data_IF_418284234241
#
_entry.id   IF_418284234241
#
_cell.length_a   1.000
_cell.length_b   1.000
_cell.length_c   1.000
_cell.angle_alpha   90.00
_cell.angle_beta   90.00
_cell.angle_gamma   90.00
#
_symmetry.space_group_name_H-M   'P 1'
#
loop_
_entity.id
_entity.type
_entity.pdbx_description
1 polymer ?
#
# COMPACT_ATOMS: atom_id res chain seq x y z
N UNK A 1 -24.25 -12.52 36.70
CA UNK A 1 -24.64 -11.34 36.52
C UNK A 1 -26.22 -11.07 36.38
N UNK A 2 -26.45 -11.61 35.64
CA UNK A 2 -28.00 -11.36 34.96
C UNK A 2 -29.25 -12.28 35.70
N UNK A 3 -28.44 -13.57 36.73
CA UNK A 3 -29.17 -13.79 37.33
C UNK A 3 -29.99 -12.96 38.46
N UNK A 4 -28.94 -12.78 39.32
CA UNK A 4 -28.53 -11.79 40.42
C UNK A 4 -29.37 -10.14 40.18
N UNK A 5 -29.58 -9.86 39.12
CA UNK A 5 -30.19 -8.89 38.75
C UNK A 5 -31.70 -9.06 38.64
N UNK A 6 -32.46 -10.04 37.94
CA UNK A 6 -33.55 -11.01 37.68
C UNK A 6 -34.10 -11.30 39.07
N UNK A 7 -33.43 -11.64 39.85
CA UNK A 7 -33.84 -12.18 41.67
C UNK A 7 -34.13 -10.98 42.36
N UNK A 8 -33.17 -9.89 41.89
CA UNK A 8 -33.24 -8.45 42.91
C UNK A 8 -34.49 -8.19 42.25
N UNK A 9 -34.92 -8.12 40.82
CA UNK A 9 -36.19 -7.07 40.67
C UNK A 9 -37.42 -8.21 41.09
N UNK A 10 -37.34 -9.62 41.11
CA UNK A 10 -38.77 -10.06 40.90
C UNK A 10 -38.58 -10.14 42.90
N UNK A 11 -37.74 -10.02 43.75
CA UNK A 11 -37.97 -9.63 45.01
C UNK A 11 -38.41 -8.39 45.23
N UNK A 12 -37.97 -7.31 44.50
CA UNK A 12 -38.61 -5.74 44.74
C UNK A 12 -39.77 -5.95 44.58
N UNK A 13 -40.77 -6.59 43.56
CA UNK A 13 -41.73 -6.50 42.88
C UNK A 13 -42.66 -7.92 44.01
N UNK A 14 -42.32 -8.58 44.74
CA UNK A 14 -42.78 -9.56 45.26
C UNK A 14 -43.14 -8.66 46.61
N UNK A 15 -42.09 -7.86 47.71
CA UNK A 15 -41.98 -6.88 48.26
C UNK A 15 -43.42 -5.75 47.89
N UNK A 16 -43.46 -5.13 47.01
CA UNK A 16 -44.35 -4.03 46.26
C UNK A 16 -45.70 -4.93 46.61
N UNK A 17 -45.64 -6.23 46.24
CA UNK A 17 -47.27 -7.32 46.19
C UNK A 17 -48.03 -7.35 47.05
N UNK A 18 -46.46 -7.71 48.26
CA UNK A 18 -47.03 -7.84 49.74
C UNK A 18 -47.55 -7.01 50.51
N UNK A 19 -47.36 -5.53 50.06
CA UNK A 19 -48.05 -4.39 50.63
C UNK A 19 -49.52 -4.11 50.17
N UNK A 20 -49.09 -4.03 48.83
CA UNK A 20 -50.95 -4.09 48.56
C UNK A 20 -51.69 -5.41 48.73
N UNK A 21 -51.47 -6.85 48.87
CA UNK A 21 -52.25 -7.53 49.66
C UNK A 21 -52.28 -7.37 51.51
N UNK A 22 -51.62 -6.90 51.79
CA UNK A 22 -51.47 -6.19 53.42
C UNK A 22 -52.42 -4.85 53.47
N UNK A 23 -52.72 -4.65 52.57
CA UNK A 23 -53.93 -2.80 52.68
C UNK A 23 -54.94 -3.85 52.28
N UNK A 24 -55.20 -4.72 51.30
CA UNK A 24 -56.47 -4.77 50.79
C UNK A 24 -56.91 -5.98 51.86
N UNK A 25 -56.33 -6.57 52.89
CA UNK A 25 -57.13 -7.77 53.85
C UNK A 25 -57.69 -6.31 54.92
N UNK A 26 -56.64 -5.08 55.27
CA UNK A 26 -57.00 -4.58 56.17
C UNK A 26 -58.31 -3.24 55.80
N UNK A 27 -58.73 -3.60 54.19
CA UNK A 27 -59.66 -2.43 53.87
C UNK A 27 -59.23 -1.34 53.95
N UNK A 28 -58.32 -0.87 53.71
CA UNK A 28 -57.33 0.36 53.64
C UNK A 28 -57.26 0.81 51.96
N UNK A 29 -57.24 1.88 51.77
CA UNK A 29 -56.75 2.68 50.20
C UNK A 29 -55.30 2.85 50.34
N UNK A 30 -54.55 3.29 49.23
CA UNK A 30 -52.94 3.05 49.27
C UNK A 30 -52.60 4.73 49.52
N UNK A 31 -52.52 5.55 50.12
CA UNK A 31 -52.09 6.74 50.69
C UNK A 31 -50.96 6.19 51.52
N UNK A 32 -50.46 7.61 51.35
CA UNK A 32 -49.57 8.24 52.68
C UNK A 32 -48.12 7.49 52.51
N UNK A 33 -47.51 7.00 53.73
CA UNK A 33 -46.38 6.05 53.71
C UNK A 33 -46.25 5.20 53.44
N UNK A 34 -47.13 4.41 52.76
CA UNK A 34 -47.50 3.13 52.39
C UNK A 34 -47.47 3.00 50.62
N UNK A 35 -47.55 4.36 50.25
CA UNK A 35 -47.65 4.37 48.69
C UNK A 35 -46.29 4.90 48.30
N UNK A 36 -45.56 5.98 49.33
CA UNK A 36 -44.30 6.16 49.41
C UNK A 36 -43.23 4.97 49.12
N UNK A 37 -43.94 3.85 49.70
CA UNK A 37 -42.51 2.42 49.74
C UNK A 37 -43.23 1.83 48.83
N UNK A 38 -44.11 1.78 48.03
CA UNK A 38 -44.59 1.27 46.84
C UNK A 38 -43.92 1.44 45.85
N UNK A 39 -44.12 3.05 45.86
CA UNK A 39 -43.32 3.90 44.20
C UNK A 39 -42.02 4.10 44.41
N UNK A 40 -41.13 3.40 45.57
CA UNK A 40 -40.10 3.32 45.85
C UNK A 40 -39.40 1.75 45.26
N UNK A 41 -40.36 1.21 45.71
CA UNK A 41 -39.92 -0.51 45.52
C UNK A 41 -40.29 -0.44 43.84
N UNK A 42 -41.63 0.13 43.09
CA UNK A 42 -41.36 0.25 41.98
C UNK A 42 -40.51 1.09 40.71
N UNK A 43 -39.56 1.90 41.37
CA UNK A 43 -38.59 2.85 40.81
C UNK A 43 -37.53 1.66 40.90
N UNK A 44 -37.19 1.42 41.76
CA UNK A 44 -35.92 0.63 41.94
C UNK A 44 -36.16 -0.85 40.97
N UNK A 45 -37.38 -1.70 41.37
CA UNK A 45 -37.72 -2.49 40.03
C UNK A 45 -37.38 -1.93 38.78
N UNK A 46 -37.96 -1.10 38.00
CA UNK A 46 -38.15 -0.26 36.69
C UNK A 46 -36.32 0.16 36.52
N UNK A 47 -35.80 0.78 37.61
CA UNK A 47 -34.06 0.95 37.11
C UNK A 47 -33.36 -0.13 37.18
N UNK A 48 -33.31 -1.34 37.51
CA UNK A 48 -33.05 -2.99 37.30
C UNK A 48 -33.58 -3.26 35.99
N UNK A 49 -34.92 -2.86 35.34
CA UNK A 49 -35.35 -3.70 34.49
C UNK A 49 -34.37 -2.76 33.10
N UNK A 50 -34.11 -1.60 33.36
CA UNK A 50 -33.56 -0.82 32.60
C UNK A 50 -31.98 -1.17 32.27
N UNK A 51 -31.23 -1.77 33.37
CA UNK A 51 -29.96 -1.78 33.42
C UNK A 51 -30.01 -3.43 32.99
N UNK A 52 -30.61 -4.22 33.26
CA UNK A 52 -31.04 -5.77 31.75
C UNK A 52 -31.21 -5.69 31.07
N UNK A 53 -31.78 -4.66 30.55
CA UNK A 53 -31.82 -4.14 28.76
C UNK A 53 -30.77 -3.60 28.33
N UNK A 54 -30.30 -2.74 28.60
CA UNK A 54 -28.95 -2.54 28.58
C UNK A 54 -28.00 -3.27 28.41
N UNK A 55 -27.41 -4.22 29.47
CA UNK A 55 -26.52 -5.54 29.31
C UNK A 55 -27.32 -6.16 28.30
N UNK A 56 -28.47 -6.59 27.94
CA UNK A 56 -28.78 -7.78 27.02
C UNK A 56 -28.72 -6.88 25.61
N UNK A 57 -29.19 -5.59 25.44
CA UNK A 57 -28.36 -5.24 24.08
C UNK A 57 -26.90 -5.24 24.12
N UNK A 58 -25.91 -4.80 24.58
CA UNK A 58 -24.93 -4.95 24.66
C UNK A 58 -24.19 -6.28 24.62
N UNK A 59 -24.85 -7.49 25.12
CA UNK A 59 -24.32 -8.46 25.07
C UNK A 59 -25.06 -9.27 22.91
N UNK A 60 -26.18 -8.62 23.02
CA UNK A 60 -26.34 -9.05 21.82
C UNK A 60 -25.66 -8.37 20.90
N UNK A 61 -25.34 -6.77 21.11
CA UNK A 61 -24.27 -6.64 20.02
C UNK A 61 -22.74 -6.77 19.64
N UNK A 62 -22.29 -7.20 21.07
CA UNK A 62 -21.06 -8.37 20.89
C UNK A 62 -21.29 -9.34 19.79
N UNK A 63 -22.09 -9.84 19.99
CA UNK A 63 -22.42 -11.27 19.56
C UNK A 63 -22.65 -11.37 17.93
N UNK A 64 -23.34 -10.15 17.59
CA UNK A 64 -23.26 -9.73 15.97
C UNK A 64 -21.80 -9.51 16.10
N UNK A 65 -21.21 -8.48 16.74
CA UNK A 65 -19.78 -8.19 16.40
C UNK A 65 -18.77 -9.78 16.11
N UNK A 66 -18.98 -10.17 16.70
CA UNK A 66 -18.73 -11.66 16.78
C UNK A 66 -18.77 -12.78 16.09
N UNK A 67 -19.86 -12.31 15.42
CA UNK A 67 -20.39 -13.18 14.76
C UNK A 67 -19.63 -12.39 13.09
N UNK A 68 -19.82 -11.18 13.06
CA UNK A 68 -19.05 -10.27 11.76
C UNK A 68 -17.99 -10.75 11.66
N UNK A 69 -17.16 -10.76 12.99
CA UNK A 69 -15.97 -11.01 12.44
C UNK A 69 -15.31 -12.56 12.68
N UNK A 70 -16.13 -13.37 12.73
CA UNK A 70 -15.85 -15.06 12.43
C UNK A 70 -16.60 -14.96 10.44
N UNK A 71 -17.78 -14.42 10.38
CA UNK A 71 -17.76 -14.19 8.92
C UNK A 71 -16.43 -13.67 8.08
N UNK A 72 -16.15 -12.54 8.82
CA UNK A 72 -15.01 -11.98 7.96
C UNK A 72 -13.88 -13.01 7.95
N UNK A 73 -13.54 -13.50 8.63
CA UNK A 73 -12.25 -14.59 8.82
C UNK A 73 -12.44 -15.59 8.13
N UNK A 74 -13.80 -16.06 7.79
CA UNK A 74 -14.00 -17.00 7.10
C UNK A 74 -13.89 -16.62 5.92
N UNK A 75 -13.93 -15.25 5.39
CA UNK A 75 -14.45 -14.78 3.78
C UNK A 75 -12.28 -14.63 3.77
N UNK A 76 -12.23 -14.68 5.04
CA UNK A 76 -10.47 -13.98 4.82
C UNK A 76 -9.75 -15.22 5.66
N UNK A 77 -10.66 -16.45 5.19
CA UNK A 77 -9.43 -18.03 5.28
C UNK A 77 -8.71 -18.44 3.95
N UNK A 78 -7.82 -18.77 3.64
CA UNK A 78 -6.73 -18.85 2.30
C UNK A 78 -7.81 -20.04 1.94
N UNK A 79 -8.04 -19.73 0.76
CA UNK A 79 -8.34 -21.04 0.34
C UNK A 79 -7.09 -21.92 0.44
N UNK A 80 -7.34 -23.39 0.07
CA UNK A 80 -6.37 -24.14 0.72
C UNK A 80 -4.61 -23.76 0.10
N UNK A 81 -4.06 -23.68 1.25
CA UNK A 81 -2.17 -23.46 1.05
C UNK A 81 -2.01 -24.58 -0.12
N UNK A 82 -2.12 -23.52 -1.73
CA UNK A 82 -1.07 -23.74 -2.90
C UNK A 82 0.21 -24.06 -2.75
N UNK A 83 1.25 -25.19 -2.35
CA UNK A 83 2.45 -25.22 -2.10
C UNK A 83 3.06 -24.75 -3.62
N UNK A 84 3.14 -23.60 -4.10
CA UNK A 84 3.71 -23.35 -4.85
C UNK A 84 4.78 -23.34 -5.38
N UNK A 85 5.50 -23.99 -3.95
CA UNK A 85 7.09 -24.25 -4.60
C UNK A 85 6.99 -26.03 -5.10
N UNK A 86 5.93 -27.32 -4.39
CA UNK A 86 5.54 -27.95 -5.20
C UNK A 86 5.47 -27.78 -6.61
N UNK A 87 4.89 -27.24 -6.55
CA UNK A 87 4.20 -26.56 -8.40
C UNK A 87 6.07 -26.10 -9.33
N UNK A 88 6.84 -25.54 -8.61
CA UNK A 88 8.08 -24.87 -9.27
C UNK A 88 8.67 -26.69 -9.32
N UNK A 89 8.94 -27.08 -8.24
CA UNK A 89 9.72 -28.49 -8.18
C UNK A 89 8.94 -29.19 -9.25
N UNK A 90 7.72 -29.56 -9.26
CA UNK A 90 7.38 -30.26 -10.13
C UNK A 90 7.41 -29.28 -11.88
N UNK A 91 7.49 -28.21 -12.12
CA UNK A 91 8.12 -27.03 -13.08
C UNK A 91 9.16 -27.95 -13.69
N UNK A 92 9.89 -27.58 -12.78
CA UNK A 92 11.53 -27.76 -12.76
C UNK A 92 11.92 -29.46 -13.13
N UNK A 93 11.17 -30.59 -12.84
CA UNK A 93 10.94 -31.91 -13.42
C UNK A 93 10.66 -32.26 -14.57
N UNK A 94 9.51 -31.49 -15.08
CA UNK A 94 8.85 -32.37 -15.94
C UNK A 94 8.73 -31.04 -17.19
N UNK A 95 9.40 -29.61 -17.04
CA UNK A 95 9.44 -28.10 -18.04
C UNK A 95 7.72 -27.40 -17.64
N UNK A 96 7.26 -26.91 -18.82
CA UNK A 96 6.43 -26.13 -18.53
C UNK A 96 6.24 -24.61 -18.60
N UNK A 97 5.45 -23.92 -18.34
CA UNK A 97 5.16 -22.65 -17.79
C UNK A 97 4.13 -22.38 -16.98
N UNK A 98 4.42 -21.55 -15.98
CA UNK A 98 3.43 -20.68 -15.21
C UNK A 98 3.42 -19.30 -15.00
N UNK A 99 1.71 -18.74 -15.18
CA UNK A 99 1.51 -17.15 -14.72
C UNK A 99 1.58 -16.92 -13.05
N UNK A 100 1.75 -16.60 -12.82
CA UNK A 100 2.00 -15.81 -11.16
C UNK A 100 1.56 -14.45 -11.50
N UNK A 101 -0.17 -14.57 -11.07
CA UNK A 101 -0.94 -12.98 -10.82
C UNK A 101 -1.01 -12.57 -9.63
N UNK A 102 -0.65 -11.60 -9.54
CA UNK A 102 -0.68 -10.20 -8.08
C UNK A 102 -1.44 -10.28 -7.42
N UNK A 103 -1.76 -10.94 -6.34
CA UNK A 103 -2.97 -11.33 -5.45
C UNK A 103 -2.48 -9.71 -4.68
N UNK A 104 -3.64 -8.94 -3.87
CA UNK A 104 -4.00 -8.63 -2.99
C UNK A 104 -3.09 -9.09 -1.62
N UNK A 105 -1.74 -8.40 -1.36
CA UNK A 105 -1.33 -9.00 -0.40
C UNK A 105 -2.15 -8.27 1.18
N UNK A 106 -2.91 -8.51 1.97
CA UNK A 106 -3.26 -8.09 3.08
C UNK A 106 -2.34 -8.69 4.24
N UNK A 107 -1.60 -7.60 4.87
CA UNK A 107 -0.90 -8.11 5.81
C UNK A 107 -1.21 -8.67 6.83
N UNK A 108 -0.70 -10.14 6.54
CA UNK A 108 -0.94 -11.53 7.83
C UNK A 108 0.21 -10.98 8.87
N UNK A 109 0.99 -11.01 9.30
CA UNK A 109 1.43 -11.02 9.96
C UNK A 109 1.43 -12.63 11.13
N UNK A 110 2.11 -13.46 10.54
CA UNK A 110 1.98 -14.51 10.56
C UNK A 110 3.31 -15.38 10.40
N UNK A 111 4.21 -15.39 11.62
CA UNK A 111 5.18 -16.31 11.50
C UNK A 111 4.62 -17.94 11.56
N UNK A 112 4.60 -18.72 10.23
CA UNK A 112 4.54 -19.59 10.41
C UNK A 112 3.54 -20.56 8.74
N UNK A 113 2.89 -19.84 8.11
CA UNK A 113 3.15 -20.36 6.70
C UNK A 113 3.94 -20.26 5.74
N UNK A 114 3.67 -21.11 4.79
CA UNK A 114 4.78 -21.16 3.60
C UNK A 114 3.99 -20.30 3.14
N UNK A 115 5.16 -19.00 2.84
CA UNK A 115 4.77 -18.11 2.38
C UNK A 115 4.90 -18.47 0.97
N UNK A 116 3.57 -17.74 -0.48
CA UNK A 116 3.36 -17.90 -1.19
C UNK A 116 4.49 -17.43 -2.13
N UNK A 117 5.23 -18.32 -3.47
CA UNK A 117 6.93 -17.99 -4.02
C UNK A 117 6.26 -16.57 -4.56
N UNK A 118 5.05 -16.47 -5.30
CA UNK A 118 4.67 -15.18 -5.80
C UNK A 118 4.36 -13.99 -4.67
N UNK A 119 3.87 -14.06 -3.64
CA UNK A 119 3.74 -13.08 -2.81
C UNK A 119 5.54 -12.77 -2.72
N UNK A 120 6.32 -13.82 -1.86
CA UNK A 120 7.61 -13.30 -2.03
C UNK A 120 8.58 -13.04 -2.54
N UNK A 121 8.32 -13.28 -4.24
CA UNK A 121 9.13 -12.57 -5.54
C UNK A 121 8.21 -11.22 -6.00
N UNK A 122 6.99 -10.69 -5.53
CA UNK A 122 6.30 -9.54 -5.74
C UNK A 122 6.87 -8.58 -4.48
N UNK A 123 6.69 -9.02 -3.66
CA UNK A 123 7.55 -7.77 -2.40
C UNK A 123 8.52 -7.61 -2.30
N UNK A 124 9.87 -8.83 -2.52
CA UNK A 124 11.48 -8.51 -3.15
C UNK A 124 11.04 -7.29 -4.40
N UNK A 125 10.30 -7.68 -5.22
CA UNK A 125 10.42 -6.70 -6.52
C UNK A 125 9.56 -5.39 -5.88
N UNK A 126 9.22 -5.39 -5.23
CA UNK A 126 8.05 -3.49 -4.60
C UNK A 126 9.04 -3.33 -3.92
N UNK A 127 10.37 -3.69 -3.15
CA UNK A 127 11.92 -3.48 -2.22
C UNK A 127 12.63 -3.43 -3.37
N UNK A 128 12.77 -4.05 -4.30
CA UNK A 128 13.87 -3.60 -5.12
C UNK A 128 13.44 -2.20 -6.29
N UNK A 129 12.70 -2.32 -6.37
CA UNK A 129 11.77 -1.19 -7.29
C UNK A 129 10.88 -0.50 -6.78
N UNK A 130 10.79 0.80 -6.61
CA UNK A 130 9.52 1.90 -5.55
C UNK A 130 8.02 2.05 -6.99
N UNK A 131 8.86 1.90 -8.65
CA UNK A 131 7.62 1.87 -9.76
C UNK A 131 7.21 0.36 -9.66
N UNK A 132 7.22 -0.07 -8.96
CA UNK A 132 6.21 -1.59 -8.67
C UNK A 132 5.16 -1.93 -7.47
N UNK A 133 6.22 -1.11 -6.25
CA UNK A 133 5.00 -0.44 -4.69
C UNK A 133 3.63 0.51 -5.29
N UNK A 134 2.36 -0.26 -5.15
CA UNK A 134 1.28 0.43 -5.27
C UNK A 134 1.04 1.74 -4.35
N UNK A 135 1.88 1.71 -3.28
CA UNK A 135 1.57 2.73 -1.86
C UNK A 135 2.78 3.59 -2.11
N UNK A 136 3.46 3.44 -3.60
CA UNK A 136 4.20 4.61 -3.86
C UNK A 136 3.99 5.29 -5.69
N UNK A 137 3.74 4.07 -6.12
CA UNK A 137 2.80 4.95 -7.59
C UNK A 137 1.61 4.30 -7.87
N UNK A 138 1.01 4.78 -9.16
CA UNK A 138 -0.22 4.21 -9.27
C UNK A 138 -0.05 3.48 -10.05
N UNK A 139 -0.16 1.73 -9.93
CA UNK A 139 -0.25 0.98 -10.96
C UNK A 139 -1.14 0.04 -10.83
N UNK A 140 -1.32 0.11 -12.69
CA UNK A 140 -2.54 -0.70 -13.76
C UNK A 140 -1.99 -1.92 -13.78
N UNK A 141 -2.92 -2.88 -13.37
CA UNK A 141 -2.89 -4.47 -13.69
C UNK A 141 -3.59 -4.40 -14.88
N UNK A 142 -2.87 -4.99 -16.03
CA UNK A 142 -4.06 -5.36 -17.44
C UNK A 142 -3.90 -6.67 -18.10
N UNK A 143 -4.56 -6.97 -19.02
CA UNK A 143 -4.41 -8.62 -19.53
C UNK A 143 -4.23 -8.54 -20.81
N UNK A 144 -3.81 -7.47 -21.54
CA UNK A 144 -3.56 -7.57 -22.79
C UNK A 144 -2.04 -6.27 -23.08
N UNK A 145 -1.62 -6.91 -23.85
CA UNK A 145 -0.61 -5.48 -23.86
C UNK A 145 -0.51 -4.60 -25.02
N UNK A 146 -1.33 -4.10 -25.16
CA UNK A 146 -1.78 -3.11 -26.19
C UNK A 146 -1.11 -2.11 -25.47
N UNK A 147 -1.38 -0.76 -26.77
CA UNK A 147 -0.84 0.42 -26.06
C UNK A 147 -1.82 1.25 -25.08
N UNK A 148 -1.81 1.67 -24.27
CA UNK A 148 -2.93 2.28 -23.13
C UNK A 148 -2.67 3.84 -23.04
N UNK A 149 -3.75 4.41 -23.38
CA UNK A 149 -3.58 6.14 -23.23
C UNK A 149 -4.11 6.28 -22.02
N UNK A 150 -3.47 7.22 -20.95
CA UNK A 150 -3.59 7.89 -20.21
C UNK A 150 -3.96 9.33 -20.60
N UNK A 151 -5.55 9.90 -20.27
CA UNK A 151 -5.66 11.63 -20.57
C UNK A 151 -4.64 12.15 -19.89
N UNK A 152 -4.26 13.06 -20.40
CA UNK A 152 -3.54 14.39 -19.82
C UNK A 152 -3.59 15.74 -19.99
N UNK A 153 -4.22 16.59 -19.18
CA UNK A 153 -4.05 17.89 -18.99
C UNK A 153 -2.84 18.54 -19.02
N UNK A 154 -2.39 19.15 -20.03
CA UNK A 154 -1.44 19.97 -20.46
C UNK A 154 -1.67 21.38 -19.94
N UNK A 155 -2.54 22.25 -20.03
CA UNK A 155 -3.24 23.54 -19.36
C UNK A 155 -4.17 23.17 -19.19
N UNK A 156 -4.43 24.20 -18.00
CA UNK A 156 -6.02 24.88 -17.68
C UNK A 156 -6.01 26.19 -18.16
N UNK A 157 -7.17 26.42 -18.39
CA UNK A 157 -7.19 27.76 -18.43
C UNK A 157 -7.15 28.48 -16.71
N UNK A 158 -6.88 30.09 -17.07
CA UNK A 158 -6.53 30.39 -15.58
C UNK A 158 -8.05 31.24 -14.92
N UNK A 159 -8.15 30.87 -14.29
CA UNK A 159 -9.69 31.81 -13.67
C UNK A 159 -9.07 33.34 -13.31
N UNK A 160 -9.59 34.06 -13.96
CA UNK A 160 -9.33 35.47 -13.64
C UNK A 160 -10.68 36.37 -12.44
N UNK A 161 -10.16 37.26 -11.51
CA UNK A 161 -11.70 38.01 -11.06
C UNK A 161 -12.39 38.39 -11.66
N UNK A 162 -13.26 38.64 -11.98
CA UNK A 162 -14.34 39.54 -12.96
C UNK A 162 -15.59 40.08 -12.23
N UNK A 163 -15.42 41.40 -12.56
CA UNK A 163 -16.27 42.38 -11.76
C UNK A 163 -17.83 41.98 -11.85
N UNK A 164 -18.49 42.78 -10.86
CA UNK A 164 -20.32 42.76 -11.42
C UNK A 164 -20.69 43.44 -12.60
N UNK A 165 -21.12 42.39 -13.42
CA UNK A 165 -21.73 42.54 -14.66
C UNK A 165 -20.40 42.45 -15.78
N UNK A 166 -19.17 41.93 -15.63
CA UNK A 166 -18.38 41.70 -16.47
C UNK A 166 -17.90 40.79 -16.89
N UNK A 167 -17.43 40.15 -18.23
CA UNK A 167 -17.16 39.39 -19.21
C UNK A 167 -16.13 38.34 -18.29
N UNK A 168 -16.65 36.85 -18.56
CA UNK A 168 -15.61 36.24 -18.21
C UNK A 168 -14.90 35.82 -19.34
N UNK A 169 -13.40 36.11 -18.80
CA UNK A 169 -12.65 35.91 -20.31
C UNK A 169 -12.85 34.21 -20.58
N UNK A 170 -12.54 33.78 -21.57
CA UNK A 170 -12.77 32.81 -22.33
C UNK A 170 -11.17 32.08 -22.08
N UNK A 171 -10.93 30.70 -21.71
CA UNK A 171 -9.72 30.43 -21.70
C UNK A 171 -9.79 28.93 -21.86
N UNK A 172 -8.89 28.53 -22.95
CA UNK A 172 -9.16 27.11 -23.48
C UNK A 172 -8.31 26.05 -22.85
N UNK A 173 -8.88 25.16 -22.31
CA UNK A 173 -7.78 24.01 -21.75
C UNK A 173 -7.61 23.32 -23.17
N UNK A 174 -6.32 22.59 -22.81
CA UNK A 174 -5.17 21.87 -23.69
C UNK A 174 -5.32 20.60 -22.96
N UNK A 175 -5.83 19.48 -24.08
CA UNK A 175 -5.83 18.01 -23.48
C UNK A 175 -4.19 17.21 -24.46
N UNK A 176 -4.31 16.06 -23.76
CA UNK A 176 -3.31 15.30 -24.35
C UNK A 176 -3.29 14.07 -23.86
N UNK A 177 -2.97 12.87 -24.75
CA UNK A 177 -2.92 11.77 -24.21
C UNK A 177 -1.29 10.97 -24.22
N UNK A 178 -1.11 10.56 -23.14
CA UNK A 178 0.20 9.83 -22.55
C UNK A 178 -0.47 8.14 -23.13
N UNK A 179 0.99 7.74 -23.80
CA UNK A 179 0.43 6.34 -25.03
C UNK A 179 1.94 5.79 -24.22
N UNK A 180 1.66 4.52 -23.19
CA UNK A 180 2.16 3.24 -22.58
C UNK A 180 2.27 2.58 -23.48
N UNK A 181 3.63 2.07 -23.74
CA UNK A 181 3.94 0.32 -24.69
C UNK A 181 4.83 -0.15 -23.31
N UNK A 182 3.77 -1.08 -23.18
CA UNK A 182 4.35 -2.54 -21.79
C UNK A 182 5.79 -2.66 -22.85
N UNK A 183 7.18 -2.71 -22.36
CA UNK A 183 8.39 -3.54 -22.77
C UNK A 183 8.27 -4.70 -21.73
N UNK A 184 9.01 -5.86 -22.83
CA UNK A 184 9.17 -7.30 -22.05
C UNK A 184 10.72 -6.68 -21.03
N UNK A 185 10.58 -7.47 -20.43
CA UNK A 185 12.30 -7.51 -19.73
C UNK A 185 11.95 -9.54 -18.98
N UNK A 186 13.45 -9.57 -19.18
CA UNK A 186 13.44 -10.75 -19.13
C UNK A 186 14.95 -11.62 -18.61
N UNK A 187 15.13 -12.48 -18.20
CA UNK A 187 16.47 -13.21 -17.48
C UNK A 187 16.32 -14.46 -17.38
N UNK A 188 17.38 -15.31 -18.19
CA UNK A 188 17.39 -17.02 -18.62
C UNK A 188 18.64 -17.17 -17.35
N UNK A 189 18.24 -18.11 -16.54
CA UNK A 189 19.36 -19.04 -15.32
C UNK A 189 19.38 -20.23 -15.72
N UNK A 190 20.29 -20.64 -15.70
CA UNK A 190 20.62 -22.10 -16.32
C UNK A 190 21.63 -22.82 -14.67
N UNK A 191 20.82 -24.34 -14.55
CA UNK A 191 21.74 -24.77 -13.60
C UNK A 191 21.48 -26.20 -13.36
N UNK A 192 22.66 -26.66 -13.23
CA UNK A 192 22.97 -28.34 -13.51
C UNK A 192 21.47 -28.82 -12.41
N UNK A 193 21.55 -29.94 -13.58
CA UNK A 193 20.08 -31.31 -13.21
C UNK A 193 20.66 -31.80 -11.62
N UNK A 194 21.71 -32.05 -11.39
CA UNK A 194 22.67 -32.43 -10.08
C UNK A 194 22.52 -31.49 -8.95
N UNK A 195 22.36 -30.08 -9.33
CA UNK A 195 22.44 -29.31 -8.29
C UNK A 195 21.03 -28.91 -7.53
N UNK A 196 19.44 -29.46 -8.56
CA UNK A 196 18.40 -28.72 -8.32
C UNK A 196 17.93 -30.38 -7.66
N UNK A 197 18.53 -31.19 -7.75
CA UNK A 197 18.42 -32.55 -6.90
C UNK A 197 18.80 -33.24 -5.68
N UNK A 198 19.99 -32.35 -5.51
CA UNK A 198 20.84 -32.92 -4.67
C UNK A 198 21.16 -31.26 -3.63
N UNK A 199 20.29 -30.46 -3.63
CA UNK A 199 19.88 -29.25 -3.14
C UNK A 199 19.14 -29.77 -1.59
N UNK A 200 19.25 -29.63 -0.72
CA UNK A 200 18.80 -29.87 0.24
C UNK A 200 17.75 -28.61 1.20
N UNK A 201 17.81 -27.42 0.28
CA UNK A 201 16.55 -26.66 0.10
C UNK A 201 16.15 -26.39 -1.08
N UNK A 202 15.07 -25.42 -1.00
CA UNK A 202 14.24 -25.09 -2.17
C UNK A 202 14.52 -24.11 -2.59
N UNK A 203 15.78 -24.66 -3.62
CA UNK A 203 16.48 -23.91 -4.72
C UNK A 203 15.51 -23.41 -5.91
N UNK A 204 14.52 -24.07 -6.23
CA UNK A 204 13.66 -23.13 -7.39
C UNK A 204 12.53 -22.09 -6.77
N UNK A 205 12.33 -21.79 -5.46
CA UNK A 205 12.20 -20.85 -4.68
C UNK A 205 12.69 -19.42 -4.83
N UNK A 206 14.44 -20.33 -4.31
CA UNK A 206 15.17 -18.74 -4.15
C UNK A 206 15.77 -18.51 -5.52
N UNK A 207 15.89 -19.45 -6.20
CA UNK A 207 15.85 -19.18 -8.12
C UNK A 207 15.11 -17.62 -8.55
N UNK A 208 13.71 -18.43 -8.05
CA UNK A 208 12.30 -17.41 -8.44
C UNK A 208 11.92 -15.87 -7.90
N UNK A 209 12.70 -15.83 -6.94
CA UNK A 209 13.03 -14.48 -6.27
C UNK A 209 13.88 -13.85 -6.32
N UNK A 210 15.07 -14.27 -6.74
CA UNK A 210 16.56 -13.72 -7.16
C UNK A 210 16.05 -13.41 -8.96
N UNK A 211 15.19 -13.69 -9.94
CA UNK A 211 15.01 -13.66 -10.95
C UNK A 211 14.40 -12.62 -11.09
N UNK A 212 13.39 -12.91 -10.17
CA UNK A 212 11.68 -11.58 -9.73
C UNK A 212 12.98 -10.28 -9.48
N UNK A 213 13.59 -10.25 -8.49
CA UNK A 213 14.63 -9.12 -8.08
C UNK A 213 15.17 -8.83 -9.43
N UNK A 214 15.92 -9.13 -9.88
CA UNK A 214 16.63 -8.88 -10.95
C UNK A 214 15.94 -8.03 -12.01
N UNK A 215 14.46 -8.83 -12.31
CA UNK A 215 13.77 -8.34 -13.85
C UNK A 215 13.18 -6.92 -13.37
N UNK A 216 13.16 -6.98 -11.77
CA UNK A 216 12.14 -5.75 -11.20
C UNK A 216 13.00 -4.44 -11.47
N UNK A 217 14.85 -4.46 -10.70
CA UNK A 217 15.67 -3.44 -10.79
C UNK A 217 15.98 -3.06 -12.45
N UNK A 218 15.89 -3.70 -13.28
CA UNK A 218 15.89 -3.74 -14.74
C UNK A 218 14.68 -2.68 -15.28
N UNK A 219 13.46 -2.87 -14.50
CA UNK A 219 12.28 -2.75 -15.17
C UNK A 219 12.03 -1.09 -14.29
N UNK A 220 12.86 -0.89 -12.90
CA UNK A 220 13.15 -0.07 -12.31
C UNK A 220 14.15 1.17 -12.67
N UNK A 221 15.22 0.79 -13.10
CA UNK A 221 15.95 1.82 -14.08
C UNK A 221 16.04 2.06 -15.24
N UNK A 222 14.51 1.64 -16.11
CA UNK A 222 14.01 2.03 -17.31
C UNK A 222 12.98 3.24 -17.40
N UNK A 223 11.83 2.30 -16.01
CA UNK A 223 11.06 3.65 -15.38
C UNK A 223 11.43 4.69 -14.53
N UNK A 224 12.82 4.84 -13.81
CA UNK A 224 13.41 5.78 -13.43
C UNK A 224 13.35 6.67 -14.63
N UNK A 225 14.81 6.88 -15.73
CA UNK A 225 14.81 7.27 -16.85
C UNK A 225 13.63 7.75 -17.35
N UNK A 226 12.85 6.94 -17.55
CA UNK A 226 11.64 7.78 -18.36
C UNK A 226 10.88 9.10 -17.46
N UNK A 227 10.25 8.34 -16.17
CA UNK A 227 10.44 9.63 -15.04
C UNK A 227 10.99 10.92 -15.58
N UNK A 228 12.52 10.51 -14.93
CA UNK A 228 13.61 11.70 -15.01
C UNK A 228 13.29 12.82 -16.34
N UNK A 229 13.44 11.93 -17.13
CA UNK A 229 12.78 12.76 -18.56
C UNK A 229 11.88 13.29 -18.89
N UNK A 230 10.61 12.99 -18.21
CA UNK A 230 9.15 13.32 -18.39
C UNK A 230 8.77 14.92 -17.14
N UNK A 231 9.90 14.44 -16.30
CA UNK A 231 9.80 15.49 -15.14
C UNK A 231 9.86 17.36 -15.76
N UNK A 232 9.21 18.13 -15.05
CA UNK A 232 9.77 19.41 -15.12
C UNK A 232 10.90 19.68 -14.55
N UNK A 233 11.57 20.92 -15.02
CA UNK A 233 12.62 21.41 -14.44
C UNK A 233 12.55 22.11 -13.28
N UNK A 234 13.31 22.44 -12.30
CA UNK A 234 13.15 22.92 -11.80
C UNK A 234 14.54 24.56 -11.84
N UNK A 235 15.69 24.18 -11.12
CA UNK A 235 16.69 24.36 -11.75
C UNK A 235 18.25 23.79 -12.13
N UNK A 236 19.18 24.55 -12.00
CA UNK A 236 20.28 23.97 -12.11
C UNK A 236 21.29 24.57 -11.11
N UNK A 237 21.58 23.32 -10.35
CA UNK A 237 22.45 23.29 -9.29
C UNK A 237 23.61 24.06 -9.24
N UNK A 238 24.37 24.77 -8.07
CA UNK A 238 25.24 25.86 -8.50
C UNK A 238 26.91 24.34 -8.35
N UNK A 239 26.45 23.26 -8.05
CA UNK A 239 27.78 22.48 -8.01
C UNK A 239 27.27 21.13 -8.05
N UNK A 240 27.94 19.82 -8.25
CA UNK A 240 27.81 19.11 -8.71
C UNK A 240 26.89 18.36 -7.57
N UNK A 241 27.14 18.32 -5.97
CA UNK A 241 26.04 18.26 -4.80
C UNK A 241 25.47 19.13 -4.86
N UNK A 242 23.90 18.87 -4.39
CA UNK A 242 23.43 19.84 -4.49
C UNK A 242 23.22 20.43 -2.72
N UNK A 243 23.12 21.41 -2.37
CA UNK A 243 23.03 22.32 -1.61
C UNK A 243 21.53 22.14 -0.88
N UNK A 244 21.70 22.58 0.79
CA UNK A 244 20.43 22.46 1.45
C UNK A 244 19.27 23.32 1.01
N UNK A 245 19.89 24.66 0.48
CA UNK A 245 18.95 25.79 0.31
C UNK A 245 18.37 24.98 -1.26
N UNK A 246 18.97 24.30 -2.04
CA UNK A 246 18.38 24.20 -3.72
C UNK A 246 17.50 22.77 -3.24
N UNK A 247 17.83 21.93 -2.26
CA UNK A 247 16.96 20.67 -2.17
C UNK A 247 15.76 21.61 -1.22
N UNK A 248 15.83 22.46 -0.51
CA UNK A 248 14.42 23.09 -0.35
C UNK A 248 13.90 24.10 -1.48
N UNK A 249 14.23 24.28 -2.09
CA UNK A 249 14.17 25.17 -3.03
C UNK A 249 13.09 24.07 -4.35
N UNK A 250 13.51 23.08 -4.78
CA UNK A 250 13.22 21.75 -5.32
C UNK A 250 11.62 21.37 -4.70
N UNK A 251 11.95 20.97 -3.08
CA UNK A 251 10.74 21.01 -2.68
C UNK A 251 9.46 22.27 -2.65
N UNK A 252 9.83 23.54 -2.65
CA UNK A 252 8.87 24.47 -2.75
C UNK A 252 8.56 25.11 -4.60
N UNK A 253 9.40 24.75 -5.04
CA UNK A 253 8.96 25.07 -6.56
C UNK A 253 7.55 23.76 -7.51
N UNK A 254 7.55 23.20 -6.61
CA UNK A 254 6.00 21.69 -7.07
C UNK A 254 4.95 22.40 -5.80
N UNK A 255 3.82 22.91 -7.02
CA UNK A 255 2.76 23.33 -6.58
C UNK A 255 2.17 23.30 -4.89
N UNK A 256 1.64 23.67 -4.58
CA UNK A 256 1.07 22.98 -3.35
C UNK A 256 -0.05 21.82 -3.04
N UNK A 257 -0.49 21.68 -4.02
CA UNK A 257 -1.38 20.66 -4.30
C UNK A 257 -1.02 19.34 -4.41
N UNK A 258 0.42 19.04 -5.40
CA UNK A 258 1.16 18.22 -5.55
C UNK A 258 2.39 18.08 -4.78
N UNK A 259 2.50 19.01 -3.87
CA UNK A 259 3.36 19.27 -2.72
C UNK A 259 2.83 18.29 -1.26
N UNK A 260 1.53 18.61 -1.00
CA UNK A 260 0.85 18.25 -0.01
C UNK A 260 0.02 16.94 -0.28
N UNK A 261 0.09 16.33 -1.75
CA UNK A 261 -0.08 14.74 -2.17
C UNK A 261 0.28 13.98 -1.11
N UNK A 262 -0.99 12.81 -0.52
CA UNK A 262 -0.19 11.65 0.27
C UNK A 262 0.81 11.04 -0.08
N UNK A 263 1.26 10.96 -1.97
CA UNK A 263 2.40 10.21 -2.54
C UNK A 263 3.31 11.27 -2.76
N UNK A 264 3.34 12.43 -1.95
CA UNK A 264 4.67 13.22 -2.12
C UNK A 264 5.62 12.44 -1.68
N UNK A 265 6.70 12.72 -2.13
CA UNK A 265 8.16 12.51 -1.75
C UNK A 265 9.73 12.53 -2.66
N UNK A 266 10.30 12.11 -2.23
CA UNK A 266 11.90 12.64 -3.48
C UNK A 266 12.03 11.07 -4.18
N UNK A 267 12.65 10.93 -5.26
CA UNK A 267 13.23 10.32 -6.12
C UNK A 267 14.64 10.46 -6.24
N UNK A 268 15.70 9.36 -5.85
CA UNK A 268 17.13 9.70 -6.43
C UNK A 268 17.85 8.55 -6.05
N UNK A 269 19.10 8.38 -6.71
CA UNK A 269 19.85 7.22 -6.90
C UNK A 269 20.43 6.72 -5.01
N UNK A 270 20.95 5.74 -5.05
CA UNK A 270 21.36 5.24 -3.44
C UNK A 270 22.56 5.86 -3.67
N UNK A 271 23.22 5.86 -4.49
CA UNK A 271 24.59 6.74 -4.33
C UNK A 271 24.64 8.02 -4.10
N UNK A 272 23.86 9.08 -4.43
CA UNK A 272 22.91 9.99 -4.17
C UNK A 272 22.65 10.45 -2.85
N UNK A 273 21.79 9.41 -2.20
CA UNK A 273 21.10 9.53 -1.39
C UNK A 273 22.49 9.72 -0.30
N UNK A 274 23.33 9.09 -0.17
CA UNK A 274 24.61 8.37 0.70
C UNK A 274 25.70 10.27 0.87
N UNK A 275 25.47 10.47 -0.51
CA UNK A 275 25.64 12.05 -1.02
C UNK A 275 24.83 13.10 0.34
N UNK A 276 23.42 13.12 -0.40
CA UNK A 276 22.95 13.83 0.44
C UNK A 276 23.02 13.77 1.86
N UNK A 277 22.97 12.16 2.25
CA UNK A 277 23.20 12.30 3.82
C UNK A 277 24.60 13.27 4.44
N UNK A 278 25.64 13.69 3.70
CA UNK A 278 26.96 14.32 4.26
C UNK A 278 26.56 15.87 4.51
N UNK A 279 25.45 15.73 3.86
CA UNK A 279 25.03 17.68 3.92
C UNK A 279 24.11 18.13 5.06
N UNK A 280 25.21 18.60 6.06
CA UNK A 280 24.88 19.03 7.10
C UNK A 280 24.31 20.86 7.48
N UNK A 281 22.98 21.23 7.55
CA UNK A 281 22.70 22.05 8.27
C UNK A 281 22.95 22.27 9.46
N UNK A 282 23.23 23.78 9.48
CA UNK A 282 23.80 23.99 11.00
C UNK A 282 23.46 23.70 12.10
N UNK A 283 22.69 22.63 12.56
CA UNK A 283 22.13 22.37 13.77
C UNK A 283 20.84 21.77 13.83
N UNK A 284 20.16 21.04 12.21
CA UNK A 284 19.15 20.18 12.26
C UNK A 284 19.24 18.68 11.07
N UNK A 285 19.30 17.75 11.31
CA UNK A 285 19.48 16.48 10.38
C UNK A 285 18.44 16.47 9.55
N UNK A 286 18.88 16.89 8.40
CA UNK A 286 18.03 17.27 7.03
C UNK A 286 17.04 15.82 6.43
N UNK A 287 18.06 15.07 6.69
CA UNK A 287 17.48 13.62 6.89
C UNK A 287 17.68 12.86 7.97
N UNK A 288 16.42 11.82 7.98
CA UNK A 288 15.63 10.98 9.14
C UNK A 288 15.44 9.59 8.80
N UNK A 289 16.34 9.09 8.96
CA UNK A 289 16.36 7.59 8.73
C UNK A 289 15.19 6.86 9.66
N UNK A 290 14.35 6.33 8.41
CA UNK A 290 13.31 5.23 9.02
C UNK A 290 13.25 4.17 9.86
N UNK A 291 13.57 4.62 10.73
CA UNK A 291 13.74 3.35 11.90
C UNK A 291 13.10 1.79 11.68
N UNK A 292 13.90 0.91 12.57
CA UNK A 292 13.23 -0.95 12.17
C UNK A 292 11.99 -0.71 10.81
N UNK A 293 11.66 -0.64 10.15
CA UNK A 293 10.77 -0.68 8.80
C UNK A 293 10.48 0.58 8.90
N UNK A 294 10.66 1.85 8.94
CA UNK A 294 10.11 3.16 8.16
C UNK A 294 10.71 3.18 7.13
N UNK A 295 10.04 4.12 6.54
CA UNK A 295 11.05 4.53 4.87
C UNK A 295 11.25 6.17 5.36
N UNK A 296 12.84 5.86 4.72
CA UNK A 296 13.40 6.99 4.79
C UNK A 296 13.07 8.89 4.66
N UNK A 297 12.96 9.66 5.24
CA UNK A 297 12.76 10.96 4.92
C UNK A 297 13.72 12.07 4.81
N UNK A 298 13.66 12.81 3.98
CA UNK A 298 13.91 13.83 3.57
C UNK A 298 13.12 14.96 3.29
N UNK A 299 13.90 16.14 4.57
CA UNK A 299 12.94 17.54 4.57
C UNK A 299 10.99 17.12 5.22
N UNK A 300 11.26 15.54 5.95
CA UNK A 300 10.17 15.60 5.97
C UNK A 300 9.17 14.51 5.41
N UNK A 301 9.48 14.96 4.07
CA UNK A 301 9.52 13.53 3.17
C UNK A 301 9.80 12.26 2.71
N UNK A 302 9.17 11.22 2.72
CA UNK A 302 9.78 9.90 2.11
C UNK A 302 10.45 9.66 0.87
N UNK A 303 11.81 9.10 0.96
CA UNK A 303 12.38 9.21 -0.09
C UNK A 303 12.65 7.53 -0.94
N UNK A 304 12.47 7.39 -1.89
CA UNK A 304 12.86 6.00 -2.43
C UNK A 304 13.87 6.47 -3.50
N UNK A 305 14.88 5.26 -3.46
CA UNK A 305 16.00 4.57 -4.11
C UNK A 305 15.90 3.86 -5.61
N UNK A 306 16.22 4.26 -6.44
CA UNK A 306 15.87 3.53 -7.96
C UNK A 306 17.03 3.89 -8.81
N UNK A 307 17.66 2.46 -9.64
CA UNK A 307 18.83 2.60 -10.69
C UNK A 307 18.85 3.74 -11.63
N UNK A 308 17.53 3.77 -11.58
CA UNK A 308 16.90 4.70 -12.85
C UNK A 308 17.71 5.92 -13.02
N UNK A 309 17.48 6.98 -11.70
CA UNK A 309 18.10 8.14 -12.09
C UNK A 309 19.62 7.79 -11.91
N UNK A 310 20.53 8.73 -12.76
CA UNK A 310 21.89 8.86 -12.54
C UNK A 310 22.72 9.60 -11.19
N UNK A 311 23.76 9.00 -10.93
CA UNK A 311 24.67 9.87 -9.90
C UNK A 311 24.76 11.14 -10.09
N UNK A 312 25.06 11.86 -9.17
CA UNK A 312 25.23 13.54 -9.08
C UNK A 312 26.78 13.57 -9.96
N UNK A 313 26.81 13.76 -11.78
CA UNK A 313 27.80 14.77 -12.15
C UNK A 313 27.00 16.03 -12.89
N UNK A 314 28.01 16.14 -13.61
CA UNK A 314 27.76 16.97 -14.71
C UNK A 314 26.26 16.84 -15.86
N UNK A 315 25.39 18.28 -15.29
CA UNK A 315 24.24 18.03 -16.45
C UNK A 315 23.23 17.02 -16.21
N UNK A 316 23.64 16.13 -15.42
CA UNK A 316 22.58 15.54 -14.65
C UNK A 316 21.27 15.69 -13.45
N UNK A 317 20.06 15.02 -14.09
CA UNK A 317 19.41 15.04 -12.77
C UNK A 317 19.19 14.01 -12.03
N UNK A 318 20.08 14.46 -10.72
CA UNK A 318 20.28 13.78 -9.57
C UNK A 318 19.62 13.26 -8.69
N UNK A 319 18.27 14.03 -8.55
CA UNK A 319 16.91 13.87 -7.65
C UNK A 319 15.92 14.71 -8.35
N UNK A 320 14.96 14.14 -7.80
CA UNK A 320 13.74 14.41 -8.26
C UNK A 320 12.57 14.50 -7.08
N UNK A 321 11.60 15.18 -7.08
CA UNK A 321 10.53 15.61 -5.76
C UNK A 321 9.53 15.75 -6.95
N UNK A 322 8.31 15.69 -6.19
CA UNK A 322 6.95 15.92 -6.44
C UNK A 322 5.79 14.68 -6.21
N UNK A 323 4.69 14.80 -6.33
CA UNK A 323 3.55 13.71 -6.19
C UNK A 323 3.75 11.97 -6.92
N UNK A 324 4.64 11.29 -6.05
CA UNK A 324 4.92 9.82 -7.07
C UNK A 324 3.44 9.46 -7.57
N UNK A 325 2.59 9.76 -7.12
CA UNK A 325 1.02 9.46 -7.29
C UNK A 325 0.59 9.30 -9.01
N UNK A 326 1.55 10.49 -9.52
CA UNK A 326 0.53 10.69 -11.06
C UNK A 326 1.91 10.04 -11.85
N UNK A 327 2.91 9.13 -11.67
CA UNK A 327 3.46 8.12 -11.77
C UNK A 327 3.02 7.24 -12.10
N UNK A 328 2.48 6.90 -13.52
CA UNK A 328 1.72 5.35 -13.38
C UNK A 328 2.55 4.57 -14.35
N UNK A 329 2.98 3.24 -14.11
CA UNK A 329 3.09 2.10 -13.66
C UNK A 329 2.17 0.60 -14.45
N UNK A 330 1.97 0.80 -15.84
CA UNK A 330 1.34 -0.84 -16.37
C UNK A 330 2.08 -1.92 -16.53
N UNK A 331 1.49 -3.14 -16.05
CA UNK A 331 2.14 -4.36 -16.02
C UNK A 331 0.99 -5.45 -16.44
N UNK A 332 1.60 -5.76 -17.55
CA UNK A 332 0.73 -6.92 -17.86
C UNK A 332 0.92 -8.44 -17.76
N UNK A 333 0.18 -8.94 -17.00
CA UNK A 333 -0.04 -10.76 -16.77
C UNK A 333 0.90 -10.94 -15.28
N UNK A 334 1.42 -9.87 -15.39
CA UNK A 334 2.09 -10.07 -14.05
C UNK A 334 3.81 -10.73 -14.33
N UNK A 335 4.38 -11.46 -13.11
CA UNK A 335 5.66 -12.27 -13.45
C UNK A 335 5.44 -13.71 -13.73
N UNK A 336 5.68 -14.36 -15.01
CA UNK A 336 5.97 -15.08 -15.54
C UNK A 336 6.89 -16.08 -15.56
N UNK A 337 7.28 -17.24 -14.76
CA UNK A 337 8.34 -18.33 -14.37
C UNK A 337 8.26 -19.18 -15.17
N UNK A 338 9.47 -19.37 -16.43
CA UNK A 338 8.64 -20.86 -16.88
C UNK A 338 9.99 -21.77 -16.84
N UNK A 339 10.38 -22.91 -16.65
CA UNK A 339 11.30 -23.97 -16.38
C UNK A 339 11.51 -24.67 -17.60
N UNK A 340 12.67 -24.88 -18.28
CA UNK A 340 12.69 -25.89 -19.44
C UNK A 340 14.04 -26.41 -19.36
N UNK A 341 13.50 -28.47 -19.44
CA UNK A 341 15.06 -29.11 -19.34
C UNK A 341 15.21 -29.12 -21.26
N UNK A 342 14.57 -28.57 -21.96
CA UNK A 342 14.99 -29.19 -23.46
C UNK A 342 15.76 -28.68 -24.03
N UNK A 343 16.09 -27.05 -23.21
CA UNK A 343 16.69 -25.89 -24.14
C UNK A 343 18.50 -26.05 -24.35
N UNK A 344 18.97 -26.63 -22.56
CA UNK A 344 20.18 -27.25 -22.68
C UNK A 344 20.33 -28.51 -22.73
N UNK A 345 19.71 -29.29 -23.26
CA UNK A 345 19.49 -30.92 -22.74
C UNK A 345 21.18 -31.42 -23.24
N UNK A 346 21.89 -31.28 -23.85
CA UNK A 346 23.10 -31.49 -24.29
C UNK A 346 24.15 -31.56 -22.97
N UNK A 347 23.69 -29.96 -22.19
CA UNK A 347 24.89 -30.16 -20.96
C UNK A 347 24.11 -30.89 -20.09
N UNK A 348 22.88 -30.73 -19.67
CA UNK A 348 22.50 -31.19 -18.37
C UNK A 348 21.33 -30.10 -17.18
N UNK A 349 21.55 -29.30 -18.22
CA UNK A 349 21.08 -28.36 -17.25
C UNK A 349 19.69 -27.97 -17.45
N UNK A 350 18.56 -27.41 -16.41
CA UNK A 350 17.39 -27.12 -16.34
C UNK A 350 17.78 -25.61 -16.18
N UNK A 351 17.05 -24.88 -17.72
CA UNK A 351 16.75 -23.29 -17.46
C UNK A 351 15.50 -22.73 -16.77
N UNK A 352 15.98 -21.73 -15.85
CA UNK A 352 14.61 -21.36 -16.08
C UNK A 352 14.75 -19.98 -16.38
N UNK A 353 13.58 -19.50 -16.97
CA UNK A 353 13.21 -18.05 -17.73
C UNK A 353 12.06 -17.61 -16.77
N UNK A 354 12.50 -16.11 -16.31
CA UNK A 354 11.53 -14.94 -15.79
C UNK A 354 11.51 -13.98 -16.67
N UNK A 355 10.24 -13.07 -16.99
CA UNK A 355 9.74 -12.37 -17.96
C UNK A 355 8.94 -11.71 -17.01
N UNK A 356 8.83 -10.56 -17.12
CA UNK A 356 7.98 -9.05 -16.89
C UNK A 356 7.31 -8.28 -17.84
N UNK A 357 6.65 -7.82 -18.07
CA UNK A 357 5.86 -7.07 -19.11
C UNK A 357 5.29 -5.56 -18.44
N UNK A 358 6.05 -4.68 -18.36
CA UNK A 358 5.35 -3.18 -18.14
C UNK A 358 6.33 -1.80 -18.62
N UNK A 359 5.16 -0.95 -18.50
CA UNK A 359 6.00 0.74 -19.00
C UNK A 359 5.91 1.42 -17.92
N UNK A 360 6.56 2.33 -17.49
CA UNK A 360 5.99 3.40 -16.54
C UNK A 360 6.65 4.87 -17.10
N UNK A 361 5.83 5.69 -16.78
CA UNK A 361 6.18 7.28 -17.46
C UNK A 361 5.11 8.42 -15.76
N UNK A 362 5.19 9.45 -16.62
CA UNK A 362 4.44 10.56 -15.78
C UNK A 362 3.46 11.24 -16.86
N UNK A 363 2.21 10.74 -15.86
CA UNK A 363 1.20 11.11 -16.46
C UNK A 363 0.89 13.34 -16.47
N UNK A 364 1.67 13.95 -15.57
CA UNK A 364 1.40 15.01 -15.26
C UNK A 364 2.96 15.87 -15.01
N UNK A 365 3.48 16.02 -16.30
CA UNK A 365 5.09 16.55 -15.99
C UNK A 365 5.01 18.00 -14.68
N UNK A 366 4.02 18.47 -14.84
CA UNK A 366 4.41 19.80 -13.62
C UNK A 366 3.84 18.91 -12.15
N UNK A 367 3.67 17.65 -11.96
CA UNK A 367 3.43 17.25 -10.99
C UNK A 367 5.01 16.93 -9.89
N UNK A 368 5.97 16.62 -11.03
CA UNK A 368 7.15 15.72 -10.28
C UNK A 368 8.13 16.78 -11.31
N UNK A 369 9.15 17.73 -10.54
CA UNK A 369 10.07 18.31 -10.68
C UNK A 369 11.65 17.52 -10.34
N UNK A 370 12.73 17.75 -11.25
CA UNK A 370 14.01 17.52 -11.40
C UNK A 370 14.99 18.58 -10.47
N UNK A 371 15.58 18.67 -10.21
CA UNK A 371 17.41 19.49 -10.05
C UNK A 371 18.24 19.07 -10.91
N UNK A 372 18.68 19.77 -11.91
CA UNK A 372 19.63 19.06 -12.93
C UNK A 372 21.49 20.04 -12.09
N UNK A 373 22.25 19.21 -12.17
CA UNK A 373 23.13 19.18 -11.75
C UNK A 373 24.10 20.47 -12.55
N UNK A 374 25.12 21.09 -11.85
CA UNK A 374 26.13 22.02 -12.92
C UNK A 374 26.72 21.28 -13.93
N UNK A 375 27.43 22.04 -14.83
CA UNK A 375 28.00 21.60 -16.49
C UNK A 375 29.33 21.80 -15.66
#
# INVERSE_FOLDING_TARGET
MFDNLADKRANLLTQAQAIVTDLAEKGGVLEGDAKQQFDGLVAEAGTIAEAIRSEKAATEARSQADAARAEKAVAIAPKADRDDNAELRELARNGGSKTFERRDVSRSTGLGNPVDIYNRVSVVAGQSNPFLNPDVVSVYNVATGNNIQFPRVTALGTAGSVAEAGQITESDGTLSALSLTPVKYGLILQVTNELVNDASFDLSAMIAEKMGSEVAVKHGAVAGTAVATAAGSYAVAGTFTPTYAELVGLQYSVKQQYRNAAKAGFLTSDTNLGTILGITSSSLPIFQPGGQGGVDRLLGKPVYTTGGISDFASSVRGILFGDLGQITTVIVGGVNIEASREFAWDYDLVSYKCTIRGATDLVQSSAVKFLKCAA
#
